data_IF_618501304674
#
_entry.id   IF_618501304674
#
_cell.length_a   1.000
_cell.length_b   1.000
_cell.length_c   1.000
_cell.angle_alpha   90.00
_cell.angle_beta   90.00
_cell.angle_gamma   90.00
#
_symmetry.space_group_name_H-M   'P 1'
#
loop_
_entity.id
_entity.type
_entity.pdbx_description
1 polymer ?
#
# COMPACT_ATOMS: atom_id res chain seq x y z
N UNK A 1 22.33 -8.78 0.13
CA UNK A 1 21.24 -8.72 -0.71
C UNK A 1 21.30 -7.28 -1.03
N UNK A 2 21.11 -7.38 -2.49
CA UNK A 2 21.29 -6.02 -3.77
C UNK A 2 19.72 -5.41 -3.10
N UNK A 3 19.76 -4.07 -2.75
CA UNK A 3 17.95 -3.01 -2.03
C UNK A 3 17.18 -3.49 -3.43
N UNK A 4 16.59 -3.22 -3.60
CA UNK A 4 15.27 -3.19 -4.66
C UNK A 4 16.01 -2.09 -5.18
N UNK A 5 15.64 -1.80 -6.98
CA UNK A 5 15.80 -0.63 -7.78
C UNK A 5 14.65 -0.10 -7.24
N UNK A 6 14.61 1.31 -6.90
CA UNK A 6 13.39 2.14 -6.95
C UNK A 6 13.49 3.02 -7.95
N UNK A 7 12.16 3.05 -9.02
CA UNK A 7 12.12 4.20 -9.77
C UNK A 7 10.59 4.59 -10.06
N UNK A 8 10.71 6.29 -9.93
CA UNK A 8 9.50 6.81 -10.17
C UNK A 8 9.53 7.47 -11.35
N UNK A 9 8.23 7.72 -11.86
CA UNK A 9 8.08 8.21 -12.95
C UNK A 9 7.91 9.24 -12.95
N UNK A 10 8.30 10.47 -14.38
CA UNK A 10 7.97 11.65 -13.81
C UNK A 10 6.49 12.05 -14.22
N UNK A 11 5.79 11.60 -14.48
CA UNK A 11 4.85 11.85 -14.46
C UNK A 11 3.74 11.64 -12.71
N UNK A 12 4.58 11.05 -12.29
CA UNK A 12 4.09 10.35 -10.93
C UNK A 12 4.97 11.46 -10.34
N UNK A 13 5.94 12.28 -10.11
CA UNK A 13 6.97 13.11 -9.62
C UNK A 13 5.73 14.57 -9.61
N UNK A 14 5.37 15.02 -11.24
CA UNK A 14 4.37 16.20 -11.34
C UNK A 14 3.51 15.36 -11.01
N UNK A 15 2.86 15.04 -10.31
CA UNK A 15 1.24 14.22 -9.76
C UNK A 15 1.36 15.20 -8.13
N UNK A 16 2.54 14.30 -7.87
CA UNK A 16 2.94 14.36 -6.12
C UNK A 16 3.58 16.39 -6.14
N UNK A 17 4.30 16.90 -6.91
CA UNK A 17 4.07 18.23 -6.76
C UNK A 17 2.55 18.86 -6.76
N UNK A 18 1.93 18.53 -7.66
CA UNK A 18 0.64 19.54 -7.82
C UNK A 18 -0.05 19.19 -6.62
N UNK A 19 0.00 17.69 -6.62
CA UNK A 19 -1.15 17.69 -5.10
C UNK A 19 -0.27 18.53 -4.17
N UNK A 20 0.82 18.20 -3.47
CA UNK A 20 1.26 19.05 -2.40
C UNK A 20 1.15 20.28 -2.32
N UNK A 21 1.67 21.33 -3.93
CA UNK A 21 0.84 22.45 -4.20
C UNK A 21 -0.01 23.01 -3.44
N UNK A 22 -1.09 22.04 -3.72
CA UNK A 22 -2.74 22.67 -3.51
C UNK A 22 -3.32 21.47 -2.62
N UNK A 23 -2.37 21.43 -1.91
CA UNK A 23 -2.44 20.92 -0.64
C UNK A 23 -2.35 21.59 0.48
N UNK A 24 -3.00 22.43 0.92
CA UNK A 24 -3.07 23.54 2.13
C UNK A 24 -3.30 23.36 3.61
N UNK A 25 -3.73 21.81 3.40
CA UNK A 25 -4.04 21.24 5.02
C UNK A 25 -3.31 19.96 5.67
N UNK A 26 -2.35 19.57 4.79
CA UNK A 26 -1.56 18.84 4.57
C UNK A 26 -2.29 17.40 4.86
N UNK A 27 -2.88 17.09 4.31
CA UNK A 27 -3.85 15.88 3.84
C UNK A 27 -3.05 15.01 3.05
N UNK A 28 -2.40 15.31 1.86
CA UNK A 28 -1.96 14.80 0.63
C UNK A 28 -0.35 14.46 1.49
N UNK A 29 0.22 14.22 2.49
CA UNK A 29 1.16 14.29 2.77
C UNK A 29 0.94 12.74 4.00
N UNK A 30 -0.17 13.11 4.50
CA UNK A 30 -1.14 11.44 5.05
C UNK A 30 -1.49 10.45 4.19
N UNK A 31 -2.00 11.18 3.01
CA UNK A 31 -2.32 10.30 2.17
C UNK A 31 -1.05 9.09 1.27
N UNK A 32 0.32 9.87 1.27
CA UNK A 32 1.30 9.44 0.95
C UNK A 32 2.01 8.66 1.77
N UNK A 33 2.07 8.72 3.14
CA UNK A 33 2.24 7.69 4.38
C UNK A 33 1.74 6.53 4.44
N UNK A 34 0.43 6.51 4.14
CA UNK A 34 -0.81 5.55 4.05
C UNK A 34 -0.51 4.90 3.15
N UNK A 35 -0.30 5.42 1.65
CA UNK A 35 0.42 4.46 0.43
C UNK A 35 1.55 4.14 0.58
N UNK A 36 2.53 4.73 1.10
CA UNK A 36 3.88 3.71 1.70
C UNK A 36 3.82 2.95 2.67
N UNK A 37 3.21 2.88 3.46
CA UNK A 37 2.75 1.46 4.81
C UNK A 37 1.96 0.21 3.85
N UNK A 38 1.28 0.88 3.23
CA UNK A 38 0.24 -0.10 2.50
C UNK A 38 1.25 -0.75 1.38
N UNK A 39 2.17 -0.41 0.74
CA UNK A 39 3.66 -0.95 -0.08
C UNK A 39 4.31 -1.26 0.70
N UNK A 40 4.43 -1.24 1.59
CA UNK A 40 5.44 -1.73 2.48
C UNK A 40 4.96 -3.40 3.43
N UNK A 41 3.60 -3.48 3.43
CA UNK A 41 2.86 -4.17 3.78
C UNK A 41 3.38 -5.58 3.05
N UNK A 42 2.76 -5.45 1.44
CA UNK A 42 3.30 -5.73 0.16
C UNK A 42 4.54 -6.59 0.37
N UNK A 43 5.00 -5.66 0.23
CA UNK A 43 6.93 -5.96 0.50
C UNK A 43 7.46 -6.65 1.53
N UNK A 44 6.67 -6.44 2.71
CA UNK A 44 6.94 -7.47 3.93
C UNK A 44 6.48 -8.85 3.78
N UNK A 45 5.31 -9.20 3.19
CA UNK A 45 4.68 -10.02 2.92
C UNK A 45 5.14 -11.00 1.63
N UNK A 46 5.57 -10.64 0.98
CA UNK A 46 6.50 -11.04 -0.24
C UNK A 46 7.91 -12.03 0.43
N UNK A 47 8.66 -11.17 1.30
CA UNK A 47 9.88 -11.04 1.99
C UNK A 47 9.87 -12.65 2.97
N UNK A 48 8.63 -12.97 3.51
CA UNK A 48 8.49 -13.92 4.62
C UNK A 48 7.98 -14.54 3.67
N UNK A 49 7.33 -14.92 2.58
CA UNK A 49 6.66 -15.98 1.63
C UNK A 49 8.59 -16.12 1.03
N UNK A 50 9.36 -15.91 0.98
CA UNK A 50 10.87 -16.12 0.35
C UNK A 50 10.88 -15.66 -0.94
N UNK A 51 9.72 -14.42 -1.17
CA UNK A 51 10.13 -14.02 -2.40
C UNK A 51 11.13 -13.17 -2.32
N UNK A 52 11.48 -12.65 -3.71
CA UNK A 52 12.68 -11.64 -3.86
C UNK A 52 12.06 -10.50 -4.82
N UNK A 53 11.77 -8.93 -4.17
CA UNK A 53 11.48 -8.08 -4.64
C UNK A 53 13.14 -7.06 -5.45
N UNK A 54 12.99 -7.52 -7.16
CA UNK A 54 13.72 -7.29 -7.87
C UNK A 54 13.86 -5.46 -7.93
N UNK A 55 12.72 -4.83 -8.13
CA UNK A 55 12.14 -2.99 -9.04
C UNK A 55 11.11 -3.04 -8.03
N UNK A 56 11.05 -1.79 -7.79
CA UNK A 56 9.60 -0.65 -7.37
C UNK A 56 9.57 -0.17 -8.25
N UNK A 57 8.53 0.30 -9.00
CA UNK A 57 8.28 1.43 -9.73
C UNK A 57 6.72 2.09 -9.28
N UNK A 58 6.75 3.41 -8.80
CA UNK A 58 5.89 4.21 -9.02
C UNK A 58 5.36 5.16 -10.17
N UNK A 59 4.36 4.97 -10.11
CA UNK A 59 3.77 5.77 -11.01
C UNK A 59 2.44 6.58 -11.02
N UNK A 60 1.85 7.36 -11.93
CA UNK A 60 0.43 7.92 -11.17
C UNK A 60 -0.69 6.89 -11.12
N UNK A 61 -0.67 5.78 -11.48
CA UNK A 61 -1.60 4.73 -10.81
C UNK A 61 -1.53 4.17 -9.36
N UNK A 62 -0.07 3.99 -9.07
CA UNK A 62 0.27 3.44 -7.94
C UNK A 62 1.34 2.81 -7.78
N UNK A 63 2.29 1.90 -7.48
CA UNK A 63 3.07 1.21 -7.24
C UNK A 63 2.88 -0.18 -7.73
N UNK A 64 4.28 -0.30 -8.56
CA UNK A 64 4.23 -1.95 -9.08
C UNK A 64 5.37 -2.49 -8.78
N UNK A 65 5.30 -3.85 -8.40
CA UNK A 65 6.44 -4.57 -7.45
C UNK A 65 6.77 -5.80 -8.60
N UNK A 66 7.88 -5.52 -9.17
CA UNK A 66 8.85 -6.56 -9.91
C UNK A 66 9.22 -7.66 -9.35
N UNK A 67 8.50 -8.67 -9.55
CA UNK A 67 9.07 -9.57 -8.61
C UNK A 67 10.27 -10.50 -9.05
N UNK A 68 11.40 -11.38 -8.46
CA UNK A 68 12.45 -12.36 -9.33
C UNK A 68 11.91 -13.38 -10.36
N UNK A 69 12.22 -13.61 -11.32
CA UNK A 69 11.63 -14.63 -11.77
C UNK A 69 11.90 -15.94 -11.33
N UNK A 70 12.78 -16.30 -10.17
CA UNK A 70 13.22 -17.20 -10.03
C UNK A 70 12.25 -17.92 -8.63
N UNK A 71 11.30 -16.74 -7.98
CA UNK A 71 10.28 -16.93 -7.01
C UNK A 71 8.61 -17.38 -7.70
N UNK A 72 8.46 -18.85 -7.28
CA UNK A 72 6.84 -19.67 -7.85
C UNK A 72 6.24 -19.40 -6.95
N UNK A 73 5.89 -18.53 -6.62
CA UNK A 73 4.45 -18.82 -5.32
C UNK A 73 3.35 -19.78 -5.82
N UNK A 74 3.10 -20.08 -4.86
CA UNK A 74 1.65 -20.33 -4.72
C UNK A 74 0.58 -19.46 -5.07
N UNK A 75 -0.57 -19.95 -5.35
CA UNK A 75 -1.63 -19.18 -5.65
C UNK A 75 -2.15 -18.53 -4.02
N UNK A 76 -2.17 -19.52 -3.14
CA UNK A 76 -2.10 -19.07 -1.63
C UNK A 76 -1.09 -17.80 -1.01
N UNK A 77 0.25 -18.09 -1.46
CA UNK A 77 1.11 -17.14 -1.63
C UNK A 77 0.88 -15.62 -2.08
N UNK A 78 0.45 -15.67 -3.32
CA UNK A 78 0.21 -14.46 -3.84
C UNK A 78 -1.40 -14.01 -3.48
N UNK A 79 -2.29 -14.73 -2.95
CA UNK A 79 -3.48 -13.88 -2.18
C UNK A 79 -3.06 -13.35 -0.84
N UNK A 80 -2.26 -13.88 -0.21
CA UNK A 80 -1.55 -13.13 1.24
C UNK A 80 -0.56 -12.28 0.77
N UNK A 81 0.30 -12.21 -0.31
CA UNK A 81 0.98 -10.97 -0.54
C UNK A 81 0.31 -9.55 -1.11
N UNK A 82 -1.36 -9.79 -1.98
CA UNK A 82 -1.99 -9.08 -2.06
C UNK A 82 -2.82 -8.75 -0.66
N UNK A 83 -3.09 -9.52 -0.23
CA UNK A 83 -4.00 -8.80 1.13
C UNK A 83 -3.27 -7.99 2.05
N UNK A 84 -1.82 -8.52 2.23
CA UNK A 84 -0.97 -7.43 3.31
C UNK A 84 -0.55 -6.25 3.20
N UNK A 85 -0.98 -5.26 2.21
CA UNK A 85 -1.48 -3.90 2.03
C UNK A 85 -2.46 -3.68 2.58
N UNK A 86 -3.71 -3.94 2.41
CA UNK A 86 -4.96 -3.94 2.99
C UNK A 86 -4.64 -3.52 4.07
N UNK A 87 -4.24 -5.50 4.45
CA UNK A 87 -3.99 -5.48 5.90
C UNK A 87 -3.54 -5.08 6.77
N UNK A 88 -2.50 -4.15 6.68
CA UNK A 88 -1.32 -3.40 7.07
C UNK A 88 -2.52 -2.31 7.40
N UNK A 89 -3.12 -1.09 6.48
CA UNK A 89 -3.94 0.05 6.51
C UNK A 89 -4.88 -0.59 7.36
N UNK A 90 -6.27 -1.54 7.61
CA UNK A 90 -7.02 -2.05 8.30
C UNK A 90 -6.41 -2.14 9.67
N UNK A 91 -5.17 -2.35 10.14
CA UNK A 91 -4.29 -2.22 11.16
C UNK A 91 -4.06 -0.95 11.70
N UNK A 92 -3.55 -0.01 11.22
CA UNK A 92 -2.84 0.82 11.17
C UNK A 92 -4.46 1.63 11.34
N UNK A 93 -5.31 1.66 10.69
CA UNK A 93 -6.49 2.43 10.79
C UNK A 93 -7.18 2.49 12.29
N UNK A 94 -7.50 0.71 12.64
CA UNK A 94 -8.05 0.46 13.92
C UNK A 94 -7.26 0.81 14.87
N UNK A 95 -5.15 0.65 15.47
CA UNK A 95 -4.17 1.47 15.72
C UNK A 95 -5.02 2.97 16.20
N UNK A 96 -5.14 3.78 15.52
CA UNK A 96 -4.96 5.30 15.21
C UNK A 96 -6.39 5.52 15.70
N UNK A 97 -7.50 4.81 15.39
CA UNK A 97 -8.84 4.82 15.95
C UNK A 97 -8.81 4.81 17.50
N UNK A 98 -8.31 4.26 18.02
CA UNK A 98 -7.94 3.49 19.30
C UNK A 98 -7.49 4.64 20.38
N UNK A 99 -6.08 4.89 19.69
CA UNK A 99 -5.44 6.04 20.06
C UNK A 99 -5.98 6.95 20.44
N UNK A 100 -6.91 7.57 19.49
CA UNK A 100 -7.60 8.69 18.98
C UNK A 100 -8.65 8.70 20.34
N UNK A 101 -9.62 7.84 20.37
CA UNK A 101 -10.41 7.05 21.50
C UNK A 101 -9.73 7.35 22.78
N UNK A 102 -7.94 7.47 23.21
CA UNK A 102 -7.58 7.56 24.47
C UNK A 102 -7.16 8.40 24.70
N UNK A 103 -7.53 10.00 23.89
CA UNK A 103 -7.20 11.15 23.81
C UNK A 103 -6.12 11.66 23.52
N UNK A 104 -5.49 10.55 22.40
CA UNK A 104 -3.68 10.96 22.27
C UNK A 104 -4.07 12.10 20.77
N UNK A 105 -5.70 13.05 20.56
CA UNK A 105 -5.03 13.53 19.77
C UNK A 105 -6.16 13.41 18.31
N UNK A 106 -7.31 14.39 17.82
CA UNK A 106 -8.48 14.37 17.15
C UNK A 106 -8.14 13.82 15.55
N UNK A 107 -6.15 14.28 15.34
CA UNK A 107 -6.20 14.22 14.06
C UNK A 107 -6.25 12.94 13.94
N UNK A 108 -5.62 11.51 14.70
CA UNK A 108 -5.56 10.33 14.92
C UNK A 108 -7.14 9.50 13.79
N UNK A 109 -8.17 10.21 14.28
CA UNK A 109 -9.28 10.03 13.65
C UNK A 109 -9.23 10.36 12.16
N UNK A 110 -8.93 11.22 11.23
CA UNK A 110 -8.56 11.30 10.31
C UNK A 110 -8.06 10.41 9.46
N UNK A 111 -6.18 10.19 10.24
CA UNK A 111 -5.29 9.02 9.99
C UNK A 111 -5.83 7.30 10.08
N UNK A 112 -7.20 7.63 10.76
CA UNK A 112 -7.78 5.88 10.82
C UNK A 112 -8.50 5.50 10.00
N UNK A 113 -9.42 6.70 9.66
CA UNK A 113 -10.55 7.00 8.79
C UNK A 113 -9.68 7.15 6.84
N UNK A 114 -8.31 7.48 6.79
CA UNK A 114 -7.86 7.45 5.41
C UNK A 114 -7.19 6.12 5.42
N UNK A 115 -6.91 5.72 6.37
CA UNK A 115 -6.97 4.06 6.09
C UNK A 115 -7.65 3.29 5.73
N UNK A 116 -8.48 3.29 6.69
CA UNK A 116 -9.87 2.50 6.10
C UNK A 116 -10.53 2.23 4.77
N UNK A 117 -10.53 3.60 4.71
CA UNK A 117 -11.03 4.13 3.23
C UNK A 117 -9.88 3.67 1.88
N UNK A 118 -8.58 3.31 2.16
CA UNK A 118 -7.67 2.56 1.44
C UNK A 118 -7.66 1.52 1.13
N UNK A 119 -8.15 0.68 2.13
CA UNK A 119 -7.61 -0.83 2.58
C UNK A 119 -9.07 -0.97 1.73
N UNK A 120 -10.24 -0.51 2.28
CA UNK A 120 -11.92 -1.08 1.67
C UNK A 120 -11.85 -0.49 -0.03
N UNK A 121 -10.98 0.39 -0.57
CA UNK A 121 -10.79 0.59 -1.69
C UNK A 121 -10.25 -0.62 -2.59
N UNK A 122 -8.84 -0.66 -1.97
CA UNK A 122 -8.09 -1.98 -2.17
C UNK A 122 -8.46 -2.83 -2.20
N UNK A 123 -9.66 -3.43 -1.29
CA UNK A 123 -10.37 -4.85 -1.46
C UNK A 123 -10.96 -4.41 -2.53
N UNK A 124 -11.61 -4.04 -3.00
CA UNK A 124 -12.78 -4.06 -4.17
C UNK A 124 -12.33 -5.26 -5.28
N UNK A 125 -13.12 -6.23 -5.91
CA UNK A 125 -12.86 -6.95 -6.49
C UNK A 125 -12.67 -6.45 -7.90
N UNK A 126 -12.17 -5.48 -8.28
CA UNK A 126 -11.28 -5.17 -9.42
C UNK A 126 -9.91 -5.22 -9.67
N UNK A 127 -9.65 -5.93 -10.81
CA UNK A 127 -8.40 -6.45 -11.59
C UNK A 127 -7.02 -6.02 -10.79
N UNK A 128 -6.99 -4.08 -11.16
CA UNK A 128 -5.88 -3.54 -10.79
C UNK A 128 -5.97 -3.62 -9.28
N UNK A 129 -7.08 -3.57 -8.54
CA UNK A 129 -6.45 -3.52 -6.63
C UNK A 129 -6.39 -5.00 -6.35
N UNK A 130 -6.36 -4.84 -5.16
CA UNK A 130 -5.18 -6.23 -4.07
C UNK A 130 -6.50 -7.24 -3.73
N UNK A 131 -7.57 -6.82 -3.69
CA UNK A 131 -8.91 -7.88 -3.52
C UNK A 131 -9.15 -8.44 -4.99
N UNK A 132 -9.33 -7.84 -5.90
CA UNK A 132 -9.19 -8.67 -7.32
C UNK A 132 -7.77 -9.36 -7.83
N UNK A 133 -6.47 -8.71 -7.42
CA UNK A 133 -5.39 -9.58 -7.81
C UNK A 133 -5.21 -10.71 -6.49
N UNK A 134 -5.89 -10.78 -5.37
CA UNK A 134 -5.79 -12.02 -4.30
C UNK A 134 -7.34 -13.27 -4.95
N UNK A 135 -8.37 -12.60 -4.84
CA UNK A 135 -9.68 -13.22 -6.06
C UNK A 135 -9.09 -14.07 -7.81
N UNK A 136 -8.30 -13.49 -8.43
CA UNK A 136 -7.75 -14.02 -9.17
C UNK A 136 -6.65 -15.01 -8.70
N UNK A 137 -5.83 -15.13 -7.83
CA UNK A 137 -4.80 -15.74 -7.81
C UNK A 137 -5.61 -17.20 -7.32
N UNK A 138 -6.50 -16.97 -6.82
CA UNK A 138 -7.23 -18.31 -6.08
C UNK A 138 -8.06 -19.43 -7.08
N UNK A 139 -8.70 -18.45 -8.06
CA UNK A 139 -9.88 -18.75 -9.12
C UNK A 139 -8.89 -19.88 -9.74
#
# INVERSE_FOLDING_TARGET
MRAPKLEVSGGALLAAAIFLYLDKDGIVLWLFLACALHELGHCLAIRALGGKIRKMRITCGGAELCLAASWQPSAKSLAVAALAGPGGNLLLGMGSALLARKGLGTRLYFVGALNFGLAIFNLLPARWLDGGKALESLL
#
